data_IF_920853079479
#
_entry.id   IF_920853079479
#
_cell.length_a   1.000
_cell.length_b   1.000
_cell.length_c   1.000
_cell.angle_alpha   90.00
_cell.angle_beta   90.00
_cell.angle_gamma   90.00
#
_symmetry.space_group_name_H-M   'P 1'
#
loop_
_entity.id
_entity.type
_entity.pdbx_description
1 polymer ?
#
# COMPACT_ATOMS: atom_id res chain seq x y z
N UNK A 1 -8.94 3.70 6.33
CA UNK A 1 -8.78 2.54 6.33
C UNK A 1 -9.53 1.56 5.60
N UNK A 2 -8.78 0.11 6.00
CA UNK A 2 -9.18 -0.32 4.89
C UNK A 2 -8.84 -2.06 5.30
N UNK A 3 -8.88 -2.74 4.56
CA UNK A 3 -8.87 -4.77 4.34
C UNK A 3 -7.58 -5.02 3.70
N UNK A 4 -7.87 -6.36 3.22
CA UNK A 4 -6.92 -6.26 1.99
C UNK A 4 -6.49 -5.66 1.37
N UNK A 5 -6.94 -4.44 1.05
CA UNK A 5 -7.28 -3.97 -0.83
C UNK A 5 -5.77 -3.23 -0.72
N UNK A 6 -5.33 -3.15 -1.91
CA UNK A 6 -4.06 -2.53 -2.29
C UNK A 6 -4.58 -0.99 -2.01
N UNK A 7 -5.97 -0.88 -1.69
CA UNK A 7 -5.83 1.17 -1.74
C UNK A 7 -5.05 1.25 -0.74
N UNK A 8 -4.49 0.50 0.39
CA UNK A 8 -3.23 0.83 1.31
C UNK A 8 -2.20 1.91 0.30
N UNK A 9 -2.12 0.93 -0.96
CA UNK A 9 -0.55 1.60 -1.44
C UNK A 9 -1.28 2.95 -2.59
N UNK A 10 -2.33 3.39 -2.50
CA UNK A 10 -3.04 4.33 -2.91
C UNK A 10 -2.81 5.79 -1.54
N UNK A 11 -3.21 5.29 -0.16
CA UNK A 11 -2.58 6.45 0.99
C UNK A 11 -0.83 6.66 0.71
N UNK A 12 -0.61 5.56 0.61
CA UNK A 12 1.11 5.53 0.67
C UNK A 12 1.45 6.27 -0.61
N UNK A 13 0.80 6.34 -1.62
CA UNK A 13 1.20 6.85 -2.55
C UNK A 13 1.13 8.59 -2.27
N UNK A 14 -0.04 8.89 -1.71
CA UNK A 14 -0.67 10.36 -1.28
C UNK A 14 0.14 10.81 0.21
N UNK A 15 1.32 10.21 0.79
CA UNK A 15 1.62 9.99 1.76
C UNK A 15 0.79 10.33 3.45
N UNK A 16 -0.48 9.56 3.31
CA UNK A 16 -1.42 9.37 4.29
C UNK A 16 -1.34 8.04 5.18
N UNK A 17 -1.36 7.82 6.36
CA UNK A 17 -1.76 6.99 6.72
C UNK A 17 -2.95 6.11 6.46
N UNK A 18 -2.78 4.57 6.32
CA UNK A 18 -3.98 4.04 6.44
C UNK A 18 -3.75 2.45 7.42
N UNK A 19 -4.75 2.25 8.41
CA UNK A 19 -5.26 1.57 9.40
C UNK A 19 -5.93 -0.09 8.60
N UNK A 20 -5.18 -0.86 8.40
CA UNK A 20 -6.08 -1.87 8.21
C UNK A 20 -6.31 -2.93 9.15
N UNK A 21 -7.83 -3.00 8.52
CA UNK A 21 -8.44 -3.97 9.48
C UNK A 21 -8.55 -5.52 9.08
N UNK A 22 -8.25 -6.38 9.94
CA UNK A 22 -7.89 -7.75 9.69
C UNK A 22 -8.66 -8.98 10.52
N UNK A 23 -9.93 -8.62 10.77
CA UNK A 23 -10.90 -9.20 11.90
C UNK A 23 -10.41 -10.96 11.71
N UNK A 24 -10.50 -11.28 10.17
CA UNK A 24 -10.28 -12.81 9.88
C UNK A 24 -8.85 -13.43 9.06
N UNK A 25 -8.24 -12.53 9.48
CA UNK A 25 -6.69 -13.30 8.95
C UNK A 25 -6.47 -14.57 9.03
N UNK A 26 -6.64 -15.18 10.05
CA UNK A 26 -6.39 -16.19 9.87
C UNK A 26 -7.12 -17.61 9.21
N UNK A 27 -8.55 -16.86 8.71
CA UNK A 27 -9.50 -17.41 7.77
C UNK A 27 -8.72 -17.11 6.58
N UNK A 28 -8.31 -16.31 6.06
CA UNK A 28 -8.57 -15.36 4.96
C UNK A 28 -7.01 -16.30 4.36
N UNK A 29 -5.74 -15.98 5.32
CA UNK A 29 -4.34 -17.07 4.75
C UNK A 29 -4.69 -18.18 4.97
N UNK A 30 -5.75 -18.87 5.52
CA UNK A 30 -5.36 -20.20 5.62
C UNK A 30 -6.27 -21.17 4.64
N UNK A 31 -6.59 -20.57 3.57
CA UNK A 31 -7.24 -21.10 2.32
C UNK A 31 -8.57 -20.65 2.23
N UNK A 32 -9.21 -20.32 2.96
CA UNK A 32 -10.53 -19.33 3.07
C UNK A 32 -11.27 -18.50 1.48
N UNK A 33 -10.18 -17.69 0.97
CA UNK A 33 -10.04 -17.20 -0.07
C UNK A 33 -8.95 -17.09 -1.21
N UNK A 34 -9.44 -16.73 -1.96
CA UNK A 34 -8.26 -16.74 -3.33
C UNK A 34 -6.78 -16.23 -2.91
N UNK A 35 -7.09 -16.08 -1.88
CA UNK A 35 -5.34 -15.02 -1.47
C UNK A 35 -4.47 -16.10 -0.81
N UNK A 36 -2.92 -16.59 -1.47
CA UNK A 36 -2.17 -17.23 -1.17
C UNK A 36 -1.28 -16.05 -0.63
N UNK A 37 -0.36 -16.62 0.52
CA UNK A 37 0.37 -16.11 1.28
C UNK A 37 1.88 -15.74 0.19
N UNK A 38 1.76 -14.75 -0.42
CA UNK A 38 2.62 -13.77 -1.36
C UNK A 38 3.92 -13.20 -0.32
N UNK A 39 4.28 -12.31 -1.07
CA UNK A 39 5.88 -12.01 -1.37
C UNK A 39 5.12 -10.50 -0.19
N UNK A 40 4.15 -10.08 0.24
CA UNK A 40 3.83 -8.91 0.60
C UNK A 40 3.52 -9.79 2.50
N UNK A 41 3.62 -9.05 3.22
CA UNK A 41 2.71 -8.87 4.76
C UNK A 41 2.37 -7.85 5.54
N UNK A 42 1.40 -7.86 5.60
CA UNK A 42 0.52 -6.33 5.94
C UNK A 42 1.26 -5.76 6.96
N UNK A 43 1.82 -6.45 7.87
CA UNK A 43 2.23 -5.96 9.27
C UNK A 43 3.68 -5.61 9.06
N UNK A 44 4.52 -5.90 8.48
CA UNK A 44 6.12 -6.53 8.19
C UNK A 44 6.71 -5.36 7.21
N UNK A 45 5.30 -5.57 5.70
CA UNK A 45 5.92 -4.87 4.45
C UNK A 45 4.90 -3.21 4.85
N UNK A 46 3.35 -3.22 5.66
CA UNK A 46 2.57 -2.43 5.15
C UNK A 46 2.90 -0.96 5.73
N UNK A 47 2.17 0.32 4.95
CA UNK A 47 2.10 1.41 5.35
C UNK A 47 1.56 1.89 6.33
N UNK A 48 0.58 1.09 7.13
CA UNK A 48 0.13 1.81 8.70
C UNK A 48 -0.04 0.17 9.55
N UNK A 49 -0.56 0.30 10.59
CA UNK A 49 -0.94 -0.43 11.27
C UNK A 49 -2.08 -1.55 11.53
N UNK A 50 -1.86 -2.50 11.79
CA UNK A 50 -3.12 -4.08 11.32
C UNK A 50 -3.48 -4.23 12.42
N UNK A 51 -5.02 -4.10 12.77
CA UNK A 51 -5.69 -4.04 13.99
C UNK A 51 -6.82 -5.54 13.57
N UNK A 52 -6.84 -6.21 14.51
CA UNK A 52 -7.05 -7.42 14.27
C UNK A 52 -8.76 -7.59 15.63
N UNK A 53 -9.18 -5.75 16.07
CA UNK A 53 -10.46 -6.09 16.73
C UNK A 53 -10.46 -4.10 16.59
N UNK A 54 -12.42 -3.91 16.36
CA UNK A 54 -12.80 -2.76 16.35
C UNK A 54 -11.90 -2.26 17.44
N UNK A 55 -11.99 -2.07 18.58
CA UNK A 55 -11.36 -0.99 19.31
C UNK A 55 -9.87 -1.39 18.95
N UNK A 56 -9.16 -1.93 18.50
CA UNK A 56 -7.53 -1.97 18.21
C UNK A 56 -8.01 -0.64 17.07
N UNK A 57 -8.34 -0.60 15.67
CA UNK A 57 -8.83 0.10 14.47
C UNK A 57 -8.85 1.20 15.61
N UNK A 58 -9.92 1.42 16.08
CA UNK A 58 -10.53 3.04 17.05
C UNK A 58 -9.28 3.44 16.87
N UNK A 59 -8.64 2.94 18.20
CA UNK A 59 -7.34 3.05 19.29
C UNK A 59 -6.46 3.80 17.59
N UNK A 60 -6.22 2.44 16.64
CA UNK A 60 -5.03 3.38 16.01
C UNK A 60 -5.46 4.47 15.04
N UNK A 61 -6.64 4.36 14.68
CA UNK A 61 -7.20 5.64 14.27
C UNK A 61 -7.13 6.99 14.67
N UNK A 62 -7.66 6.68 15.92
CA UNK A 62 -7.49 7.92 17.27
C UNK A 62 -5.76 8.60 16.90
N UNK A 63 -4.48 7.80 17.11
CA UNK A 63 -3.36 7.91 17.07
C UNK A 63 -2.86 8.79 15.75
N UNK A 64 -3.67 8.01 15.07
CA UNK A 64 -3.05 8.97 13.66
C UNK A 64 -3.89 10.16 13.75
N UNK A 65 -4.92 10.60 14.18
CA UNK A 65 -5.56 11.93 14.16
C UNK A 65 -4.84 12.81 15.16
N UNK A 66 -4.13 12.42 16.34
CA UNK A 66 -3.80 13.13 17.66
C UNK A 66 -2.26 13.54 16.87
N UNK A 67 -1.55 12.68 16.30
CA UNK A 67 -0.42 12.79 15.54
C UNK A 67 -0.28 13.66 14.31
N UNK A 68 -1.88 14.07 13.91
CA UNK A 68 -1.86 15.16 12.75
C UNK A 68 -1.85 14.25 11.71
N UNK A 69 -2.55 13.44 11.36
CA UNK A 69 -2.83 12.70 10.19
C UNK A 69 -1.60 12.20 9.12
N UNK A 70 -0.20 12.61 9.72
CA UNK A 70 1.31 12.43 8.99
C UNK A 70 1.54 10.44 9.09
N UNK A 71 2.47 10.31 8.01
CA UNK A 71 2.99 8.90 8.12
C UNK A 71 4.36 8.55 9.06
N UNK A 72 3.92 8.26 10.56
CA UNK A 72 4.52 7.54 11.16
C UNK A 72 5.95 6.74 10.83
N UNK A 73 7.02 6.43 11.52
CA UNK A 73 7.39 5.71 11.14
C UNK A 73 6.88 4.27 12.42
N UNK A 74 7.19 3.05 11.78
CA UNK A 74 8.31 2.78 10.36
C UNK A 74 7.23 2.84 9.36
N UNK A 75 6.36 3.51 8.97
CA UNK A 75 5.83 3.35 7.69
C UNK A 75 5.99 4.35 6.60
N UNK A 76 6.67 5.77 7.42
CA UNK A 76 7.02 6.66 6.46
C UNK A 76 8.74 5.90 5.75
N UNK A 77 9.26 5.13 6.48
CA UNK A 77 10.52 4.68 5.53
C UNK A 77 10.14 3.39 4.56
N UNK A 78 8.96 3.41 5.01
CA UNK A 78 8.61 1.36 4.15
C UNK A 78 8.09 2.37 2.58
N UNK A 79 7.46 3.44 2.91
CA UNK A 79 6.77 4.07 1.50
C UNK A 79 8.03 4.41 0.86
N UNK A 80 9.19 5.04 1.45
CA UNK A 80 10.18 5.46 0.48
C UNK A 80 11.22 4.42 -0.08
N UNK A 81 11.00 3.36 0.84
CA UNK A 81 11.69 2.02 0.32
C UNK A 81 10.97 1.36 -0.79
N UNK A 82 9.44 1.87 -1.11
CA UNK A 82 8.64 0.55 -1.53
C UNK A 82 8.17 1.23 -2.93
N UNK A 83 8.10 2.86 -2.86
CA UNK A 83 7.49 3.64 -4.20
C UNK A 83 8.34 4.31 -4.29
N UNK A 84 8.58 3.77 -6.14
CA UNK A 84 9.47 4.66 -6.29
C UNK A 84 9.26 6.00 -7.19
N UNK A 85 9.46 6.88 -7.34
CA UNK A 85 9.15 8.59 -7.83
C UNK A 85 7.68 8.77 -8.03
N UNK A 86 6.92 9.12 -6.82
CA UNK A 86 5.77 9.87 -6.64
C UNK A 86 5.93 11.34 -7.19
N UNK A 87 6.37 11.13 -8.03
CA UNK A 87 6.75 12.92 -9.01
C UNK A 87 5.08 12.82 -9.95
N UNK A 88 4.59 12.17 -10.27
CA UNK A 88 3.16 12.26 -10.95
C UNK A 88 2.84 12.12 -12.03
N UNK A 89 4.11 11.93 -12.45
CA UNK A 89 4.45 11.60 -13.85
C UNK A 89 4.63 10.02 -14.59
N UNK A 90 3.80 8.86 -13.71
CA UNK A 90 4.03 7.78 -14.56
C UNK A 90 3.54 7.72 -15.67
N UNK A 91 2.31 8.11 -16.24
CA UNK A 91 1.54 8.13 -17.64
C UNK A 91 2.76 8.72 -18.35
N UNK A 92 2.92 9.44 -18.43
CA UNK A 92 3.95 10.66 -19.23
C UNK A 92 5.16 10.02 -19.48
N UNK A 93 5.44 9.05 -18.36
CA UNK A 93 6.63 7.75 -18.75
C UNK A 93 7.09 7.02 -19.03
N UNK A 94 5.65 6.11 -18.81
CA UNK A 94 5.16 5.07 -19.77
C UNK A 94 4.76 5.81 -21.25
N UNK A 95 4.10 6.60 -21.22
CA UNK A 95 3.66 6.77 -23.21
C UNK A 95 5.13 6.82 -23.78
N UNK A 96 6.33 7.60 -23.00
CA UNK A 96 7.83 8.04 -23.53
C UNK A 96 8.10 6.71 -23.85
N UNK A 97 8.29 5.92 -22.79
CA UNK A 97 8.51 4.53 -22.76
C UNK A 97 8.27 3.48 -24.19
N UNK A 98 6.89 3.50 -24.42
CA UNK A 98 6.46 3.00 -25.46
C UNK A 98 6.84 3.13 -26.68
N UNK A 99 6.92 5.11 -27.03
CA UNK A 99 7.42 5.47 -28.37
C UNK A 99 8.68 5.51 -28.24
N UNK A 100 9.53 4.84 -27.23
CA UNK A 100 11.19 4.24 -27.93
C UNK A 100 10.78 3.02 -28.01
N UNK A 101 10.32 2.64 -27.68
CA UNK A 101 10.55 0.90 -28.18
C UNK A 101 9.60 0.82 -29.85
N UNK A 102 8.54 1.12 -30.11
CA UNK A 102 8.27 1.07 -31.51
C UNK A 102 9.03 1.83 -32.21
N UNK A 103 10.05 2.79 -32.02
CA UNK A 103 11.19 3.22 -33.04
C UNK A 103 12.17 2.34 -32.96
N UNK A 104 12.33 1.33 -32.27
CA UNK A 104 13.47 0.43 -32.17
C UNK A 104 13.15 -1.01 -33.00
N UNK A 105 11.66 -1.11 -33.29
CA UNK A 105 11.42 -2.24 -33.75
C UNK A 105 10.48 -1.68 -34.94
N UNK A 106 11.27 -1.44 -36.15
CA UNK A 106 11.13 -1.18 -37.54
C UNK A 106 9.97 -2.35 -38.01
N UNK A 107 8.92 -2.77 -38.12
CA UNK A 107 8.40 -4.25 -38.23
C UNK A 107 8.19 -3.62 -40.13
N UNK A 108 9.46 -4.00 -40.45
CA UNK A 108 9.51 -4.10 -42.05
C UNK A 108 8.96 -5.61 -42.42
#
# INVERSE_FOLDING_TARGET
>A
MTDYSSVMFGGAAIRRPVVCFQLDRDEMIGGGHTTRPGCFDYAQDGFGPVARSVDAVVDDILDVVDAGGDLAEPYAIRVEATLDRLDGENCARTVTAIKAVEKKVRWV
#
